data_IF_934970326234
#
_entry.id   IF_934970326234
#
_cell.length_a   1.000
_cell.length_b   1.000
_cell.length_c   1.000
_cell.angle_alpha   90.00
_cell.angle_beta   90.00
_cell.angle_gamma   90.00
#
_symmetry.space_group_name_H-M   'P 1'
#
loop_
_entity.id
_entity.type
_entity.pdbx_description
1 polymer ?
#
# COMPACT_ATOMS: atom_id res chain seq x y z
N UNK A 1 3.03 0.87 20.05
CA UNK A 1 2.86 2.38 19.67
C UNK A 1 2.51 2.07 18.56
N UNK A 2 1.50 3.05 17.56
CA UNK A 2 1.43 2.86 16.41
C UNK A 2 2.41 3.68 15.43
N UNK A 3 2.60 3.01 14.46
CA UNK A 3 3.62 3.70 13.58
C UNK A 3 2.99 4.98 12.39
N UNK A 4 3.81 5.71 11.87
CA UNK A 4 3.48 6.54 10.68
C UNK A 4 3.60 5.75 9.19
N UNK A 5 2.47 4.81 8.24
CA UNK A 5 2.26 4.41 7.55
C UNK A 5 1.98 5.50 5.90
N UNK A 6 3.13 5.48 5.15
CA UNK A 6 2.48 5.51 3.57
C UNK A 6 2.20 4.25 2.92
N UNK A 7 0.67 4.54 2.82
CA UNK A 7 0.28 3.90 1.87
C UNK A 7 -0.15 4.45 0.50
N UNK A 8 0.51 3.48 -0.85
CA UNK A 8 0.09 4.29 -2.20
C UNK A 8 -0.37 2.59 -2.46
N UNK A 9 -1.35 3.09 -3.44
CA UNK A 9 -1.96 1.96 -4.55
C UNK A 9 -1.77 2.47 -6.04
N UNK A 10 -1.08 1.62 -6.75
CA UNK A 10 -0.75 2.02 -8.12
C UNK A 10 -1.65 1.24 -9.39
N UNK A 11 -1.95 1.61 -10.17
CA UNK A 11 -2.16 0.65 -11.49
C UNK A 11 -0.70 0.33 -12.34
N UNK A 12 -0.91 -0.99 -12.78
CA UNK A 12 0.15 -1.30 -13.50
C UNK A 12 -0.27 -1.21 -15.06
N UNK A 13 0.40 -1.27 -15.72
CA UNK A 13 -0.13 -0.97 -17.35
C UNK A 13 -0.78 -1.97 -17.28
N UNK A 14 -0.57 -3.03 -16.91
CA UNK A 14 -1.66 -4.46 -17.50
C UNK A 14 -3.06 -3.99 -16.67
N UNK A 15 -3.47 -3.19 -16.01
CA UNK A 15 -4.46 -2.63 -15.22
C UNK A 15 -4.38 -3.30 -13.61
N UNK A 16 -3.19 -3.84 -12.95
CA UNK A 16 -3.42 -4.80 -12.01
C UNK A 16 -2.83 -3.26 -11.04
N UNK A 17 -4.25 -3.56 -9.89
CA UNK A 17 -4.09 -3.02 -8.61
C UNK A 17 -2.60 -3.62 -7.71
N UNK A 18 -1.84 -2.28 -7.41
CA UNK A 18 -0.37 -3.33 -6.31
C UNK A 18 -0.61 -1.71 -5.29
N UNK A 19 0.10 -2.47 -3.89
CA UNK A 19 -0.11 -1.84 -2.69
C UNK A 19 1.52 -1.54 -2.89
N UNK A 20 2.29 -0.27 -2.29
CA UNK A 20 3.20 -0.17 -1.23
C UNK A 20 3.27 0.57 -0.13
N UNK A 21 3.62 -0.03 1.01
CA UNK A 21 3.96 0.91 2.18
C UNK A 21 5.08 0.80 3.14
N UNK A 22 5.08 2.38 3.45
CA UNK A 22 6.48 2.72 4.03
C UNK A 22 6.04 3.51 5.79
N UNK A 23 7.07 2.84 6.20
CA UNK A 23 7.16 3.38 7.65
C UNK A 23 7.86 4.86 7.74
N UNK A 24 7.39 5.77 8.50
CA UNK A 24 7.64 7.07 8.33
C UNK A 24 7.86 7.84 9.91
N UNK A 25 8.70 8.62 10.38
CA UNK A 25 8.85 9.56 11.40
C UNK A 25 8.05 10.07 12.45
N UNK A 26 7.05 10.74 11.59
CA UNK A 26 5.95 11.40 11.86
C UNK A 26 5.25 11.50 10.39
N UNK A 27 3.96 12.97 10.75
CA UNK A 27 2.79 12.32 10.02
C UNK A 27 3.64 13.61 9.28
N UNK A 28 4.12 14.58 9.56
CA UNK A 28 4.86 16.02 8.68
C UNK A 28 5.59 14.94 7.90
N UNK A 29 6.31 14.69 8.03
CA UNK A 29 8.10 13.59 7.35
C UNK A 29 6.67 12.26 5.75
N UNK A 30 5.76 11.98 6.70
CA UNK A 30 4.79 11.24 5.59
C UNK A 30 4.42 12.06 4.55
N UNK A 31 3.95 13.17 5.14
CA UNK A 31 3.14 14.21 3.83
C UNK A 31 3.94 14.43 2.86
N UNK A 32 5.68 14.80 3.50
CA UNK A 32 6.59 15.62 2.63
C UNK A 32 6.77 13.96 1.79
N UNK A 33 6.76 13.02 1.74
CA UNK A 33 7.44 11.52 1.29
C UNK A 33 6.38 11.02 0.51
N UNK A 34 4.91 11.27 0.48
CA UNK A 34 4.03 11.54 0.05
C UNK A 34 4.06 12.05 -1.29
N UNK A 35 4.42 13.59 -0.75
CA UNK A 35 4.37 14.40 -2.19
C UNK A 35 5.81 14.23 -3.38
N UNK A 36 6.46 13.44 -2.42
CA UNK A 36 7.72 13.47 -3.74
C UNK A 36 7.80 12.55 -3.68
N UNK A 37 7.20 11.01 -3.72
CA UNK A 37 7.03 9.82 -4.82
C UNK A 37 5.47 10.16 -5.59
N UNK A 38 4.66 10.75 -5.09
CA UNK A 38 3.54 11.49 -6.37
C UNK A 38 4.14 12.11 -7.59
N UNK A 39 5.52 12.88 -7.18
CA UNK A 39 5.44 13.86 -8.48
C UNK A 39 6.36 12.93 -9.14
N UNK A 40 7.14 11.48 -8.76
CA UNK A 40 8.11 10.68 -9.43
C UNK A 40 6.92 9.87 -9.93
N UNK A 41 6.02 9.39 -9.27
CA UNK A 41 5.42 8.48 -10.22
C UNK A 41 4.54 9.11 -11.12
N UNK A 42 4.17 10.54 -10.92
CA UNK A 42 3.38 11.14 -11.92
C UNK A 42 4.48 11.16 -13.55
N UNK A 43 5.70 11.71 -12.96
CA UNK A 43 6.91 11.64 -14.60
C UNK A 43 7.20 10.27 -14.51
N UNK A 44 6.88 9.20 -14.19
CA UNK A 44 6.92 7.78 -15.13
C UNK A 44 5.51 7.66 -15.58
N UNK A 45 4.16 8.30 -15.66
CA UNK A 45 3.11 7.82 -16.03
C UNK A 45 2.72 6.83 -15.22
N UNK A 46 2.64 6.65 -13.67
CA UNK A 46 2.20 5.59 -13.31
C UNK A 46 1.20 6.07 -12.47
N UNK A 47 -0.38 5.59 -12.95
CA UNK A 47 -1.38 5.54 -12.47
C UNK A 47 -1.38 5.48 -10.71
N UNK A 48 -1.57 6.53 -9.82
CA UNK A 48 -2.06 6.14 -8.56
C UNK A 48 -3.89 6.29 -8.61
N UNK A 49 -3.72 5.29 -7.59
CA UNK A 49 -5.28 5.24 -7.42
C UNK A 49 -5.65 6.04 -6.22
N UNK A 50 -4.55 5.84 -4.71
CA UNK A 50 -5.12 6.08 -3.61
C UNK A 50 -3.62 6.29 -2.98
N UNK A 51 -3.09 7.31 -2.26
CA UNK A 51 -1.96 7.78 -1.59
C UNK A 51 -2.44 8.28 0.32
N UNK A 52 -2.26 7.52 1.16
CA UNK A 52 -2.70 7.72 2.60
C UNK A 52 -1.72 8.01 3.53
N UNK A 53 -1.31 8.91 4.23
CA UNK A 53 -0.58 9.16 5.86
C UNK A 53 -1.24 8.76 6.60
N UNK A 54 -1.34 7.42 7.18
CA UNK A 54 -2.13 7.14 8.42
C UNK A 54 -1.24 6.55 9.59
N UNK A 55 -1.58 6.88 10.85
CA UNK A 55 -1.20 6.18 12.07
C UNK A 55 -1.95 4.64 11.82
N UNK A 56 -0.86 3.36 12.10
CA UNK A 56 -1.64 2.62 11.64
C UNK A 56 -0.27 1.37 12.67
N UNK A 57 -0.72 0.35 12.73
CA UNK A 57 -0.16 -0.98 13.20
C UNK A 57 0.41 -1.73 11.73
N UNK A 58 1.32 -1.41 11.40
CA UNK A 58 1.74 -2.28 10.27
C UNK A 58 2.17 -3.16 10.30
N UNK A 59 1.44 -4.00 9.19
CA UNK A 59 1.24 -5.80 9.62
C UNK A 59 2.38 -6.38 8.30
N UNK A 60 3.32 -5.30 7.64
CA UNK A 60 4.21 -5.99 6.88
C UNK A 60 5.43 -5.17 6.91
N UNK A 61 6.45 -5.78 6.35
CA UNK A 61 8.00 -5.06 6.37
C UNK A 61 8.01 -3.96 5.59
N UNK A 62 8.59 -2.85 6.29
CA UNK A 62 8.99 -1.81 4.76
C UNK A 62 9.36 -1.74 3.38
N UNK A 63 8.84 -1.00 2.36
CA UNK A 63 9.03 -1.47 1.27
C UNK A 63 10.85 -0.78 1.07
N UNK A 64 10.84 -2.29 0.28
CA UNK A 64 12.76 -1.93 -0.30
C UNK A 64 12.45 -1.20 -1.84
N UNK A 65 13.11 -0.25 -1.95
CA UNK A 65 13.16 -0.19 -4.09
C UNK A 65 13.96 -1.08 -5.03
N UNK A 66 12.57 -1.47 -5.59
CA UNK A 66 13.76 -2.28 -7.11
C UNK A 66 12.95 -3.99 -6.82
N UNK A 67 11.56 -3.75 -6.19
CA UNK A 67 10.68 -5.27 -6.25
C UNK A 67 10.77 -5.09 -7.70
N UNK A 68 11.04 -6.64 -7.83
CA UNK A 68 10.33 -7.39 -9.27
C UNK A 68 9.04 -8.01 -9.07
N UNK A 69 8.24 -7.99 -10.04
CA UNK A 69 6.81 -8.25 -10.59
C UNK A 69 6.70 -9.93 -9.65
N UNK A 70 8.21 -10.84 -9.93
CA UNK A 70 7.50 -11.63 -8.77
C UNK A 70 7.38 -12.18 -7.42
N UNK A 71 7.94 -10.82 -6.93
CA UNK A 71 8.22 -10.32 -5.45
C UNK A 71 6.80 -9.94 -4.88
N UNK A 72 5.54 -9.77 -5.97
CA UNK A 72 4.20 -9.26 -5.50
C UNK A 72 3.23 -10.48 -5.34
N UNK A 73 3.63 -10.83 -4.48
CA UNK A 73 2.45 -12.61 -3.73
C UNK A 73 2.29 -12.17 -2.36
N UNK A 74 1.96 -11.24 -2.29
CA UNK A 74 1.81 -10.78 -0.92
C UNK A 74 0.34 -10.09 -0.83
N UNK A 75 -0.68 -10.86 -0.38
CA UNK A 75 -1.93 -10.59 -0.85
C UNK A 75 -2.60 -9.64 0.44
N UNK A 76 -3.32 -8.59 0.58
CA UNK A 76 -4.01 -7.96 1.39
C UNK A 76 -5.11 -6.82 1.51
N UNK A 77 -5.89 -6.76 2.15
CA UNK A 77 -7.18 -6.56 2.53
C UNK A 77 -7.22 -5.34 3.05
N UNK A 78 -7.05 -4.19 2.18
CA UNK A 78 -7.28 -2.92 2.43
C UNK A 78 -8.30 -1.92 2.60
N UNK A 79 -8.73 -1.83 3.75
CA UNK A 79 -10.12 -0.80 4.20
C UNK A 79 -9.84 0.36 4.07
N UNK A 80 -10.51 1.57 3.11
CA UNK A 80 -9.98 2.90 3.22
C UNK A 80 -11.36 3.69 4.19
N UNK A 81 -10.56 4.27 5.51
CA UNK A 81 -11.80 4.94 6.12
C UNK A 81 -11.49 6.40 6.17
N UNK A 82 -12.69 7.07 5.75
CA UNK A 82 -12.69 8.47 5.76
C UNK A 82 -11.93 8.81 4.58
N UNK A 83 -11.12 10.22 4.45
CA UNK A 83 -10.03 10.49 4.35
C UNK A 83 -8.45 10.29 4.49
N UNK A 84 -8.11 10.30 5.86
CA UNK A 84 -6.66 9.72 6.20
C UNK A 84 -6.30 8.65 6.80
N UNK A 85 -7.37 7.62 6.34
CA UNK A 85 -7.18 6.35 7.76
C UNK A 85 -7.29 4.95 6.55
N UNK A 86 -6.32 4.18 7.01
CA UNK A 86 -6.67 3.29 6.39
C UNK A 86 -6.25 1.44 7.02
N UNK A 87 -6.84 0.82 7.00
CA UNK A 87 -6.63 -0.94 8.35
C UNK A 87 -5.87 -1.74 6.53
N UNK A 88 -5.20 -2.58 7.32
CA UNK A 88 -4.88 -4.02 6.47
C UNK A 88 -4.41 -5.12 7.19
N UNK A 89 -5.32 -6.31 6.24
CA UNK A 89 -5.33 -7.56 7.00
C UNK A 89 -4.52 -8.46 5.86
N UNK A 90 -3.69 -9.05 6.58
CA UNK A 90 -2.62 -10.40 5.97
C UNK A 90 -3.56 -11.38 4.82
N UNK A 91 -3.92 -11.81 4.31
CA UNK A 91 -4.48 -12.90 3.75
C UNK A 91 -3.25 -13.82 3.32
N UNK A 92 -1.95 -14.21 2.99
CA UNK A 92 -1.58 -15.03 2.65
C UNK A 92 -0.70 -14.69 1.25
N UNK A 93 0.50 -15.62 0.38
CA UNK A 93 0.96 -15.46 -0.88
C UNK A 93 0.23 -16.13 -1.82
N UNK A 94 -0.89 -16.85 -1.97
CA UNK A 94 -1.76 -17.25 -3.10
C UNK A 94 -3.01 -16.94 -2.66
N UNK A 95 -3.60 -16.64 -1.56
CA UNK A 95 -4.75 -16.61 -1.02
C UNK A 95 -5.38 -14.78 -1.59
N UNK A 96 -6.01 -15.13 -2.83
CA UNK A 96 -6.62 -13.75 -2.39
C UNK A 96 -7.87 -13.10 -1.59
N UNK A 97 -8.03 -11.77 -1.62
CA UNK A 97 -8.85 -11.76 -0.07
C UNK A 97 -10.36 -12.14 -1.05
N UNK A 98 -11.08 -13.18 -0.80
CA UNK A 98 -12.03 -13.61 -1.29
C UNK A 98 -12.70 -13.14 -2.56
N UNK A 99 -14.07 -12.97 -2.59
CA UNK A 99 -14.84 -12.59 -4.02
C UNK A 99 -14.31 -11.20 -3.36
N UNK A 100 -13.79 -10.50 -4.17
CA UNK A 100 -13.72 -8.89 -4.29
C UNK A 100 -15.04 -8.43 -4.03
N UNK A 101 -15.76 -7.76 -3.34
CA UNK A 101 -16.59 -6.67 -3.46
C UNK A 101 -15.43 -5.10 -3.69
N UNK A 102 -15.18 -5.10 -5.10
CA UNK A 102 -14.49 -3.70 -5.17
C UNK A 102 -15.65 -2.63 -5.09
N UNK A 103 -16.10 -2.36 -3.38
CA UNK A 103 -16.68 -0.91 -2.81
C UNK A 103 -15.30 0.21 -2.81
N UNK A 104 -15.66 1.37 -3.32
CA UNK A 104 -14.99 2.58 -3.34
C UNK A 104 -13.49 2.27 -1.80
N UNK A 105 -14.22 1.84 -1.17
CA UNK A 105 -13.54 1.78 0.02
C UNK A 105 -12.36 0.46 0.90
N UNK A 106 -12.85 -0.93 -0.03
CA UNK A 106 -11.95 -2.05 0.20
C UNK A 106 -11.71 -2.59 -1.13
N UNK A 107 -10.45 -3.10 -0.50
CA UNK A 107 -9.65 -3.42 -1.82
C UNK A 107 -9.09 -4.75 -1.72
N UNK A 108 -8.61 -5.35 -2.20
CA UNK A 108 -7.42 -6.84 -2.51
C UNK A 108 -6.63 -6.44 -3.12
N UNK A 109 -5.55 -5.85 -2.30
CA UNK A 109 -4.07 -5.71 -2.78
C UNK A 109 -2.92 -6.59 -3.12
N UNK A 110 -1.94 -6.57 -3.95
CA UNK A 110 -0.72 -7.85 -4.17
C UNK A 110 0.39 -6.77 -3.59
N UNK A 111 0.91 -6.72 -2.84
CA UNK A 111 2.15 -6.29 -2.14
C UNK A 111 3.31 -7.20 -2.43
N UNK A 112 4.71 -6.31 -2.48
CA UNK A 112 5.99 -7.14 -2.35
C UNK A 112 6.54 -7.83 -1.02
N UNK A 113 5.95 -7.24 -0.29
CA UNK A 113 6.26 -6.71 1.26
C UNK A 113 5.58 -7.64 2.24
N UNK A 114 6.53 -9.12 2.40
CA UNK A 114 5.70 -10.20 3.04
C UNK A 114 5.68 -9.14 4.74
N UNK A 115 4.74 -10.04 5.57
CA UNK A 115 3.83 -9.43 7.08
C UNK A 115 5.30 -9.22 8.00
N UNK A 116 5.22 -8.63 8.75
CA UNK A 116 5.97 -8.80 9.57
C UNK A 116 6.10 -9.58 10.65
N UNK A 117 7.00 -10.04 10.57
CA UNK A 117 7.22 -11.36 11.39
C UNK A 117 6.80 -10.83 12.86
N UNK A 118 6.04 -11.32 13.82
CA UNK A 118 5.58 -11.27 15.23
C UNK A 118 6.32 -11.49 16.00
#
# INVERSE_FOLDING_TARGET
>A
MLAIGLLIITLTGAGEARMSITETPSMAACEQTRATILGVLKQRDTTVLEARCARNNLPLTSYAHGSKDSDYRYYYEVSLSGKDAYTLQYHGEDSRCGELKTTNSNWCLVASQPPQEQ
#
